data_IF_799338972273
#
_entry.id   IF_799338972273
#
_cell.length_a   1.000
_cell.length_b   1.000
_cell.length_c   1.000
_cell.angle_alpha   90.00
_cell.angle_beta   90.00
_cell.angle_gamma   90.00
#
_symmetry.space_group_name_H-M   'P 1'
#
loop_
_entity.id
_entity.type
_entity.pdbx_description
1 polymer ?
#
# COMPACT_ATOMS: atom_id res chain seq x y z
N UNK A 1 -4.05 -7.13 5.55
CA UNK A 1 -2.64 -8.07 5.13
C UNK A 1 -1.98 -7.54 4.42
N UNK A 2 -0.70 -8.31 4.41
CA UNK A 2 0.67 -7.37 3.39
C UNK A 2 -0.04 -7.98 2.17
N UNK A 3 -0.47 -8.43 1.92
CA UNK A 3 -0.78 -8.75 -0.07
C UNK A 3 -2.03 -8.01 -0.20
N UNK A 4 -3.00 -7.48 0.73
CA UNK A 4 -4.34 -6.60 0.47
C UNK A 4 -3.47 -5.24 0.33
N UNK A 5 -2.33 -4.79 1.30
CA UNK A 5 -1.74 -3.35 1.12
C UNK A 5 -0.68 -3.53 -0.01
N UNK A 6 -0.24 -4.37 -0.94
CA UNK A 6 0.82 -4.43 -1.97
C UNK A 6 -0.50 -4.08 -3.51
N UNK A 7 -1.80 -4.94 -2.64
CA UNK A 7 -3.00 -4.87 -4.31
C UNK A 7 -3.00 -2.80 -3.95
N UNK A 8 -3.12 -2.54 -2.90
CA UNK A 8 -3.51 -1.30 -2.78
C UNK A 8 -2.62 -0.18 -2.81
N UNK A 9 -1.20 -0.35 -3.18
CA UNK A 9 -0.33 0.51 -3.46
C UNK A 9 0.00 0.41 -5.44
N UNK A 10 -0.26 -0.70 -5.95
CA UNK A 10 -0.64 -1.48 -6.96
C UNK A 10 -1.49 -0.66 -7.71
N UNK A 11 -2.92 -0.27 -6.91
CA UNK A 11 -3.73 0.32 -7.74
C UNK A 11 -4.07 1.45 -7.38
N UNK A 12 -3.77 2.12 -6.34
CA UNK A 12 -3.08 4.07 -6.43
C UNK A 12 -2.19 4.38 -7.49
N UNK A 13 -1.15 3.40 -7.76
CA UNK A 13 -0.13 4.10 -8.75
C UNK A 13 -0.90 3.63 -10.29
N UNK A 14 -1.73 2.48 -10.49
CA UNK A 14 -1.99 2.57 -11.66
C UNK A 14 -3.29 3.66 -12.59
N UNK A 15 -4.03 3.91 -10.70
CA UNK A 15 -4.73 4.75 -11.02
C UNK A 15 -4.24 6.00 -11.74
N UNK A 16 -3.32 6.33 -10.73
CA UNK A 16 -2.29 7.90 -11.07
C UNK A 16 -1.49 7.73 -12.42
N UNK A 17 -1.39 6.28 -13.16
CA UNK A 17 -0.94 6.06 -14.53
C UNK A 17 -2.47 6.48 -15.64
N UNK A 18 -3.38 5.61 -15.68
CA UNK A 18 -4.16 5.37 -16.07
C UNK A 18 -4.98 6.87 -15.93
N UNK A 19 -5.28 7.10 -14.78
CA UNK A 19 -6.79 8.18 -15.01
C UNK A 19 -8.29 7.12 -15.01
N UNK A 20 -8.87 7.97 -16.30
CA UNK A 20 -10.13 7.42 -15.97
C UNK A 20 -10.00 5.63 -16.37
N UNK A 21 -9.52 5.64 -17.63
CA UNK A 21 -8.81 4.27 -18.34
C UNK A 21 -8.50 3.13 -17.15
N UNK A 22 -8.22 3.33 -15.74
CA UNK A 22 -8.37 2.18 -15.01
C UNK A 22 -9.57 1.46 -14.62
N UNK A 23 -9.42 -0.16 -14.78
CA UNK A 23 -10.02 -1.06 -14.84
C UNK A 23 -10.58 -1.75 -13.17
N UNK A 24 -9.55 -1.50 -12.52
CA UNK A 24 -9.13 -1.86 -11.20
C UNK A 24 -8.83 -3.41 -11.41
N UNK A 25 -7.93 -3.30 -12.28
CA UNK A 25 -7.09 -4.81 -12.43
C UNK A 25 -6.36 -4.95 -11.00
N UNK A 26 -6.68 -6.58 -10.74
CA UNK A 26 -6.02 -7.13 -9.87
C UNK A 26 -4.56 -8.02 -10.20
N UNK A 27 -3.56 -7.33 -9.44
CA UNK A 27 -2.02 -7.57 -9.96
C UNK A 27 -2.15 -9.28 -9.06
N UNK A 28 -1.70 -10.33 -10.15
CA UNK A 28 -1.06 -11.70 -9.39
C UNK A 28 -0.21 -11.34 -8.11
N UNK A 29 0.05 -12.54 -7.39
CA UNK A 29 1.32 -12.11 -6.45
C UNK A 29 2.60 -12.17 -7.14
N UNK A 30 2.59 -12.70 -8.63
CA UNK A 30 4.06 -12.33 -8.86
C UNK A 30 4.51 -11.63 -9.30
N UNK A 31 3.43 -10.59 -10.28
CA UNK A 31 3.57 -9.42 -10.65
C UNK A 31 3.41 -8.26 -9.19
N UNK A 32 3.03 -8.69 -8.35
CA UNK A 32 2.99 -7.39 -6.98
C UNK A 32 4.58 -7.80 -6.37
N UNK A 33 5.04 -8.71 -6.64
CA UNK A 33 6.42 -9.20 -6.17
C UNK A 33 7.56 -8.59 -7.71
N UNK A 34 7.53 -8.57 -8.63
CA UNK A 34 8.33 -8.28 -9.26
C UNK A 34 8.30 -6.83 -9.47
N UNK A 35 6.74 -6.08 -9.60
CA UNK A 35 6.56 -4.41 -9.23
C UNK A 35 7.44 -3.99 -8.12
N UNK A 36 7.91 -5.01 -7.07
CA UNK A 36 8.26 -4.09 -5.68
C UNK A 36 7.08 -3.98 -4.77
N UNK A 37 5.65 -3.97 -5.09
CA UNK A 37 4.60 -3.57 -4.24
C UNK A 37 4.32 -4.59 -2.90
N UNK A 38 4.65 -5.64 -2.89
CA UNK A 38 5.12 -7.08 -1.89
C UNK A 38 5.70 -6.59 -0.97
N UNK A 39 7.27 -5.78 -1.05
CA UNK A 39 8.35 -5.71 0.04
C UNK A 39 8.28 -4.07 0.13
N UNK A 40 7.43 -3.20 -0.18
CA UNK A 40 6.99 -1.94 0.52
C UNK A 40 5.77 -1.72 0.99
N UNK A 41 4.81 -2.71 0.53
CA UNK A 41 3.25 -3.05 1.73
C UNK A 41 3.55 -4.05 3.02
N UNK A 42 5.14 -4.62 3.02
CA UNK A 42 5.72 -5.36 3.91
C UNK A 42 6.31 -4.41 4.99
N UNK A 43 7.09 -3.44 4.29
CA UNK A 43 7.52 -2.36 5.46
C UNK A 43 6.34 -1.64 6.20
N UNK A 44 5.29 -1.04 5.64
CA UNK A 44 4.37 -0.43 5.61
C UNK A 44 3.65 -1.00 6.85
N UNK A 45 2.90 -2.21 6.75
CA UNK A 45 2.28 -2.52 7.72
C UNK A 45 3.61 -3.11 8.88
N UNK A 46 4.64 -3.54 8.34
CA UNK A 46 5.20 -4.02 9.85
C UNK A 46 5.74 -2.55 10.83
N UNK A 47 5.77 -1.48 10.22
CA UNK A 47 5.90 -0.25 10.91
C UNK A 47 4.97 -0.16 11.58
N UNK A 48 3.81 0.10 10.73
CA UNK A 48 2.32 0.39 11.48
C UNK A 48 2.28 -0.32 12.86
N UNK A 49 2.25 -1.72 12.73
CA UNK A 49 2.28 -3.02 13.61
C UNK A 49 3.23 -2.30 14.90
N UNK A 50 4.37 -1.98 14.43
CA UNK A 50 5.07 -1.52 15.74
C UNK A 50 4.78 -0.16 16.51
N UNK A 51 4.15 0.57 15.82
CA UNK A 51 3.48 1.95 15.98
C UNK A 51 2.44 1.75 16.56
N UNK A 52 1.64 1.04 16.36
CA UNK A 52 -0.09 0.45 17.10
C UNK A 52 0.33 -0.11 18.82
N UNK A 53 1.88 -0.83 18.45
CA UNK A 53 2.27 -1.60 19.99
C UNK A 53 2.82 -0.29 20.96
N UNK A 54 3.08 0.77 20.16
CA UNK A 54 3.93 1.80 21.30
C UNK A 54 2.48 2.70 21.44
N UNK A 55 1.47 3.01 20.65
CA UNK A 55 0.48 3.73 20.87
C UNK A 55 0.59 4.65 20.14
N UNK A 56 1.30 5.08 18.96
CA UNK A 56 1.40 6.20 17.94
C UNK A 56 0.07 5.78 16.78
N UNK A 57 -0.01 6.68 16.39
CA UNK A 57 -0.70 6.97 15.28
C UNK A 57 0.17 5.77 13.62
N UNK A 58 -0.75 5.53 13.02
CA UNK A 58 -0.61 4.41 11.38
C UNK A 58 0.32 5.65 11.03
N UNK A 59 1.06 5.31 9.93
CA UNK A 59 1.69 6.20 8.89
C UNK A 59 0.86 6.70 8.03
N UNK A 60 -0.20 6.25 7.57
CA UNK A 60 -1.54 6.91 7.03
C UNK A 60 -2.38 8.02 7.66
N UNK A 61 -2.92 7.45 8.58
CA UNK A 61 -3.16 8.64 9.49
C UNK A 61 -2.50 9.68 10.45
N UNK A 62 -0.38 9.50 10.32
CA UNK A 62 -0.15 10.72 10.24
C UNK A 62 -0.13 11.37 9.70
N UNK A 63 0.19 11.32 7.96
CA UNK A 63 -0.21 11.56 6.94
C UNK A 63 -1.09 12.65 6.75
N UNK A 64 -2.63 12.10 6.60
CA UNK A 64 -3.71 12.72 6.82
C UNK A 64 -3.78 14.14 7.87
N UNK A 65 -3.13 14.09 9.03
CA UNK A 65 -3.14 14.71 10.54
C UNK A 65 -2.13 15.90 9.82
N UNK A 66 -1.73 15.69 8.60
CA UNK A 66 -0.68 16.71 8.30
C UNK A 66 -0.83 17.56 6.74
N UNK A 67 -2.20 17.09 6.25
CA UNK A 67 -2.52 18.20 4.95
C UNK A 67 -3.94 18.74 5.54
#
# INVERSE_FOLDING_TARGET
MIWEKAQELYQMEQAKRMGEDFKGLTATRKELREGGYFHMAKLIVLRNLWREKKGFPSIEEEETLHE
#
